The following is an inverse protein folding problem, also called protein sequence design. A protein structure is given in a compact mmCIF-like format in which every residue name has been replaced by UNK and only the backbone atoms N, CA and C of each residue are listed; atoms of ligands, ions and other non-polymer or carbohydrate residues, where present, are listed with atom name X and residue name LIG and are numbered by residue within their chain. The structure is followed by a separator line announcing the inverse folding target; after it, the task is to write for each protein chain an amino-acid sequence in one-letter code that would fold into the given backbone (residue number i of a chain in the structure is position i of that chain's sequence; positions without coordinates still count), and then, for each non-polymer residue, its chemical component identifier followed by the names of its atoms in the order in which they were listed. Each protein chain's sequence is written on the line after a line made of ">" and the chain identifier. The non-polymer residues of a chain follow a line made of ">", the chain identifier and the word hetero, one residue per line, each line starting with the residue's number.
data_IF_432369421497
#
_entry.id   IF_432369421497
#
_cell.length_a   1.000
_cell.length_b   1.000
_cell.length_c   1.000
_cell.angle_alpha   90.00
_cell.angle_beta   90.00
_cell.angle_gamma   90.00
#
_symmetry.space_group_name_H-M   'P 1'
#
loop_
_entity.id
_entity.type
_entity.pdbx_description
1 polymer ?
#
# COMPACT_ATOMS: atom_id res chain seq x y z
N UNK A 1 8.77 12.56 16.25
CA UNK A 1 7.25 13.04 15.76
C UNK A 1 6.66 13.36 16.71
N UNK A 2 5.87 14.85 16.75
CA UNK A 2 5.05 14.60 17.64
C UNK A 2 3.71 14.39 17.60
N UNK A 3 2.94 14.18 18.90
CA UNK A 3 1.68 13.55 18.90
C UNK A 3 0.26 14.30 17.56
N UNK A 4 0.42 15.35 17.69
CA UNK A 4 0.19 16.25 16.76
C UNK A 4 -0.08 15.82 15.27
N UNK A 5 1.28 16.01 14.79
CA UNK A 5 1.80 15.61 13.37
C UNK A 5 1.48 14.50 13.16
N UNK A 6 1.12 13.29 14.28
CA UNK A 6 1.00 11.55 14.09
C UNK A 6 -0.53 11.62 13.43
N UNK A 7 -0.82 12.58 14.28
CA UNK A 7 -2.43 12.64 14.26
C UNK A 7 -2.58 12.86 12.95
N UNK A 8 -2.22 14.21 12.56
CA UNK A 8 -2.89 14.94 11.33
C UNK A 8 -2.04 13.81 10.05
N UNK A 9 -0.90 13.45 10.08
CA UNK A 9 -0.16 12.23 9.00
C UNK A 9 -1.68 11.38 8.59
N UNK A 10 -2.18 10.57 10.14
CA UNK A 10 -3.16 9.59 10.08
C UNK A 10 -4.40 10.16 9.02
N UNK A 11 -4.89 11.38 8.99
CA UNK A 11 -5.92 11.74 8.84
C UNK A 11 -6.04 12.61 7.11
N UNK A 12 -4.37 12.80 7.36
CA UNK A 12 -4.57 13.36 5.73
C UNK A 12 -3.96 11.94 4.90
N UNK A 13 -3.92 10.86 5.76
CA UNK A 13 -3.64 9.47 4.97
C UNK A 13 -5.30 8.90 4.56
N UNK A 14 -5.85 9.16 5.31
CA UNK A 14 -7.11 8.07 5.72
C UNK A 14 -8.22 8.74 5.54
N UNK A 15 -8.31 9.85 5.83
CA UNK A 15 -9.86 10.63 5.55
C UNK A 15 -9.85 11.41 4.52
N UNK A 16 -8.83 11.14 3.45
CA UNK A 16 -8.62 11.46 2.19
C UNK A 16 -8.90 10.43 0.97
N UNK A 17 -9.76 10.51 -0.26
CA UNK A 17 -9.08 10.14 -1.40
C UNK A 17 -7.88 9.43 -1.18
N UNK A 18 -7.77 8.44 -1.59
CA UNK A 18 -6.44 7.45 -1.64
C UNK A 18 -5.34 7.81 -2.59
N UNK A 19 -4.67 8.61 -1.89
CA UNK A 19 -3.11 9.37 -2.64
C UNK A 19 -2.00 8.99 -2.48
N UNK A 20 -1.33 7.90 -3.69
CA UNK A 20 0.04 7.35 -3.46
C UNK A 20 0.98 7.73 -2.78
N UNK A 21 1.01 9.04 -2.70
CA UNK A 21 2.24 9.88 -2.47
C UNK A 21 1.92 10.08 -0.25
N UNK A 22 0.88 10.50 0.03
CA UNK A 22 0.45 10.32 1.23
C UNK A 22 0.66 9.05 2.00
N UNK A 23 0.17 8.04 1.36
CA UNK A 23 0.06 6.56 1.88
C UNK A 23 2.07 6.37 2.13
N UNK A 24 2.76 6.77 1.02
CA UNK A 24 3.90 6.57 0.84
C UNK A 24 4.82 7.53 1.90
N UNK A 25 4.67 8.32 2.18
CA UNK A 25 5.00 9.46 3.65
C UNK A 25 4.33 8.71 4.66
N UNK A 26 3.15 8.18 5.11
CA UNK A 26 2.59 7.45 5.96
C UNK A 26 3.45 6.35 6.19
N UNK A 27 3.49 5.44 5.48
CA UNK A 27 4.26 4.41 5.50
C UNK A 27 6.01 4.27 6.00
N UNK A 28 6.53 4.98 5.17
CA UNK A 28 7.98 6.01 5.45
C UNK A 28 7.82 6.36 6.92
N UNK A 29 6.90 6.64 7.38
CA UNK A 29 7.22 7.10 9.03
C UNK A 29 6.70 5.91 9.63
N UNK A 30 5.76 4.92 9.39
CA UNK A 30 5.42 4.00 10.39
C UNK A 30 6.22 3.08 10.54
N UNK A 31 7.15 2.75 9.07
CA UNK A 31 7.97 1.94 9.46
C UNK A 31 9.36 1.76 9.65
N UNK A 32 9.58 3.60 9.23
CA UNK A 32 10.89 4.20 9.73
C UNK A 32 11.83 3.52 8.83
N UNK A 33 12.93 2.22 8.63
CA UNK A 33 13.19 1.34 7.47
C UNK A 33 13.21 0.52 6.69
N UNK A 34 12.05 1.77 5.67
CA UNK A 34 11.83 0.81 4.73
C UNK A 34 12.68 0.63 3.23
N UNK A 35 13.27 -0.52 2.56
CA UNK A 35 14.31 -0.70 1.36
C UNK A 35 12.94 -0.06 -0.13
N UNK A 36 13.94 1.20 -0.29
CA UNK A 36 13.05 1.35 -1.70
C UNK A 36 13.21 0.76 -2.29
N UNK A 37 12.81 -0.46 -3.17
CA UNK A 37 12.61 -1.14 -4.37
C UNK A 37 11.22 -1.10 -5.17
N UNK A 38 10.96 0.06 -5.89
CA UNK A 38 10.14 -0.18 -6.94
C UNK A 38 9.77 -0.41 -7.32
N UNK A 39 8.86 -1.65 -7.88
CA UNK A 39 8.35 -1.82 -9.14
C UNK A 39 7.16 -1.94 -9.46
N UNK A 40 6.30 -1.97 -10.81
CA UNK A 40 5.01 -1.99 -11.49
C UNK A 40 5.05 -3.45 -12.05
N UNK A 41 3.80 -3.94 -11.91
CA UNK A 41 3.56 -5.42 -12.64
C UNK A 41 2.23 -5.29 -13.02
N UNK A 42 2.08 -5.68 -14.23
CA UNK A 42 0.69 -5.24 -15.39
C UNK A 42 0.31 -6.21 -16.13
N UNK A 43 -0.80 -6.73 -16.08
CA UNK A 43 -0.87 -7.79 -17.05
C UNK A 43 -0.66 -9.80 -16.98
N UNK A 44 0.21 -9.80 -17.26
CA UNK A 44 0.78 -11.70 -17.27
C UNK A 44 1.49 -11.28 -16.21
N UNK A 45 1.89 -10.48 -15.52
CA UNK A 45 2.64 -10.48 -14.07
C UNK A 45 1.29 -10.52 -12.80
N UNK A 46 0.21 -10.28 -13.04
CA UNK A 46 -0.68 -10.50 -12.13
C UNK A 46 -0.59 -11.70 -11.96
N UNK A 47 -1.09 -12.33 -10.67
CA UNK A 47 -1.43 -13.54 -10.20
C UNK A 47 -2.56 -14.07 -10.83
N UNK A 48 -3.05 -15.35 -11.26
CA UNK A 48 -4.19 -16.00 -11.79
C UNK A 48 -5.20 -15.43 -10.92
N UNK A 49 -5.36 -15.63 -9.66
CA UNK A 49 -6.15 -15.31 -9.03
C UNK A 49 -7.26 -13.80 -8.61
N UNK A 50 -6.20 -13.20 -8.86
CA UNK A 50 -6.32 -11.94 -8.55
C UNK A 50 -6.54 -11.13 -10.14
N UNK A 51 -6.50 -11.56 -11.26
CA UNK A 51 -6.51 -11.64 -12.23
C UNK A 51 -7.88 -11.03 -12.71
N UNK A 52 -9.07 -11.19 -12.53
CA UNK A 52 -10.30 -10.15 -12.52
C UNK A 52 -10.65 -9.71 -11.46
N UNK A 53 -9.60 -9.09 -10.65
CA UNK A 53 -9.82 -8.00 -9.72
C UNK A 53 -9.06 -6.99 -10.06
N UNK A 54 -7.74 -6.92 -10.13
CA UNK A 54 -6.65 -6.34 -10.14
C UNK A 54 -6.03 -5.96 -11.30
N UNK A 55 -5.84 -4.52 -11.94
CA UNK A 55 -5.31 -4.06 -13.12
C UNK A 55 -3.75 -3.88 -13.46
N UNK A 56 -3.11 -3.31 -12.28
CA UNK A 56 -1.95 -3.27 -11.83
C UNK A 56 -1.61 -3.27 -10.27
N UNK A 57 -0.51 -3.56 -10.00
CA UNK A 57 0.03 -2.84 -8.30
C UNK A 57 1.18 -2.26 -8.60
N UNK A 58 1.63 -1.70 -7.44
CA UNK A 58 2.81 -0.97 -7.31
C UNK A 58 3.53 -1.40 -6.19
N UNK A 59 4.67 -1.72 -6.21
CA UNK A 59 5.46 -1.99 -4.77
C UNK A 59 6.25 -0.22 -4.67
N UNK A 60 5.90 0.09 -3.06
CA UNK A 60 6.43 1.56 -2.88
C UNK A 60 7.85 0.77 -2.19
N UNK A 61 7.75 -0.44 -1.66
CA UNK A 61 9.21 -0.65 -1.04
C UNK A 61 8.92 -2.09 0.10
N UNK A 62 9.32 -2.42 0.52
CA UNK A 62 10.12 -3.80 1.26
C UNK A 62 10.69 -3.07 2.84
N UNK A 63 9.53 -3.95 3.80
CA UNK A 63 10.15 -3.55 5.28
C UNK A 63 10.52 -5.02 5.67
N UNK A 64 11.83 -4.96 6.65
CA UNK A 64 12.08 -6.07 6.89
C UNK A 64 12.24 -5.82 8.28
N UNK A 65 11.52 -6.68 9.59
CA UNK A 65 11.62 -6.80 10.70
C UNK A 65 13.27 -7.41 11.39
N UNK A 66 13.42 -6.99 12.58
CA UNK A 66 14.15 -7.45 13.89
C UNK A 66 14.33 -8.94 13.38
N UNK A 67 13.21 -9.62 13.37
CA UNK A 67 12.89 -11.21 13.40
C UNK A 67 13.75 -11.43 11.76
N UNK A 68 13.95 -10.67 10.69
CA UNK A 68 13.97 -11.01 9.31
C UNK A 68 13.00 -11.48 8.46
N UNK A 69 11.60 -11.27 9.03
CA UNK A 69 10.55 -11.17 8.21
C UNK A 69 9.77 -10.05 7.35
N UNK A 70 10.01 -10.33 6.28
CA UNK A 70 9.83 -9.37 5.21
C UNK A 70 8.42 -8.90 4.90
N UNK A 71 8.01 -7.54 4.31
CA UNK A 71 6.32 -7.72 4.10
C UNK A 71 6.85 -6.39 3.11
N UNK A 72 5.89 -6.58 2.06
CA UNK A 72 6.36 -5.87 0.54
C UNK A 72 4.94 -4.85 0.69
N UNK A 73 5.32 -3.60 0.46
CA UNK A 73 3.70 -3.21 0.64
C UNK A 73 3.90 -2.69 -0.65
N UNK A 74 2.33 -2.82 -0.69
CA UNK A 74 1.95 -2.46 -2.27
C UNK A 74 0.65 -1.82 -2.19
N UNK A 75 0.65 -0.48 -3.81
CA UNK A 75 -0.30 0.28 -3.90
C UNK A 75 -0.83 -0.71 -5.35
N UNK A 76 -2.31 -1.24 -5.17
CA UNK A 76 -3.03 -2.28 -5.92
C UNK A 76 -3.88 -1.27 -6.40
N UNK A 77 -4.42 -1.50 -8.04
CA UNK A 77 -5.47 -0.82 -9.02
C UNK A 77 -6.19 -1.75 -8.79
N UNK A 78 -7.52 -1.75 -8.19
CA UNK A 78 -8.79 -2.41 -8.99
C UNK A 78 -9.47 -2.41 -10.40
N UNK A 79 -9.79 -3.35 -10.93
CA UNK A 79 -10.78 -3.33 -12.03
C UNK A 79 -11.85 -2.62 -12.44
N UNK A 80 -12.70 -2.64 -10.80
CA UNK A 80 -13.94 -2.49 -10.88
C UNK A 80 -14.52 -1.96 -9.41
N UNK A 81 -14.74 -0.92 -9.16
CA UNK A 81 -15.04 -0.41 -7.66
C UNK A 81 -15.80 -1.00 -7.01
N UNK A 82 -16.79 -2.25 -7.38
CA UNK A 82 -17.38 -3.03 -6.60
C UNK A 82 -16.27 -4.46 -5.85
N UNK A 83 -14.93 -4.15 -6.08
CA UNK A 83 -13.96 -5.14 -5.36
C UNK A 83 -13.37 -4.57 -3.89
N UNK A 84 -13.71 -3.02 -3.64
CA UNK A 84 -13.89 -3.02 -2.46
C UNK A 84 -14.43 -2.90 -1.16
N UNK A 85 -16.40 -3.25 -2.01
CA UNK A 85 -16.88 -3.89 -0.80
C UNK A 85 -16.80 -4.94 -0.06
N UNK A 86 -15.99 -5.99 -1.22
CA UNK A 86 -15.29 -7.11 -0.99
C UNK A 86 -14.42 -8.04 -0.03
N UNK A 87 -13.51 -6.47 -0.43
CA UNK A 87 -12.40 -6.51 0.85
C UNK A 87 -12.60 -6.20 2.06
N UNK A 88 -14.06 -5.20 2.50
CA UNK A 88 -13.81 -5.11 3.68
C UNK A 88 -14.85 -6.65 4.52
N UNK A 89 -14.98 -7.36 3.99
CA UNK A 89 -16.22 -8.25 4.52
C UNK A 89 -15.92 -9.51 4.74
N UNK A 90 -14.47 -9.77 4.53
CA UNK A 90 -13.83 -11.21 5.57
C UNK A 90 -13.57 -11.09 6.88
#
# INVERSE_FOLDING_TARGET
>A
MNKQHAIDLVRDTFESPFRRDHFANFIGRLLNQIELDPFTYTGSFIPDAFHNYVSKYERLGKYTDDQGRRVDVLVVYLKRDTAVERARAT
#
